data_IF_271973947169
#
_entry.id   IF_271973947169
#
_cell.length_a   1.000
_cell.length_b   1.000
_cell.length_c   1.000
_cell.angle_alpha   90.00
_cell.angle_beta   90.00
_cell.angle_gamma   90.00
#
_symmetry.space_group_name_H-M   'P 1'
#
loop_
_entity.id
_entity.type
_entity.pdbx_description
1 polymer ?
#
# COMPACT_ATOMS: atom_id res chain seq x y z
N UNK A 1 32.07 11.37 -17.69
CA UNK A 1 30.81 11.85 -17.42
C UNK A 1 29.74 11.05 -16.93
N UNK A 2 29.52 11.21 -15.77
CA UNK A 2 28.50 11.09 -14.87
C UNK A 2 27.08 12.00 -15.02
N UNK A 3 26.28 12.06 -15.82
CA UNK A 3 25.51 12.89 -16.07
C UNK A 3 24.12 13.64 -15.28
N UNK A 4 24.52 12.46 -14.22
CA UNK A 4 23.53 13.31 -13.07
C UNK A 4 24.61 12.60 -11.25
N UNK A 5 24.85 13.47 -11.07
CA UNK A 5 25.32 13.61 -9.55
C UNK A 5 23.85 13.95 -8.65
N UNK A 6 24.20 13.31 -7.61
CA UNK A 6 23.64 13.49 -6.57
C UNK A 6 23.60 13.99 -5.00
N UNK A 7 25.02 14.53 -5.01
CA UNK A 7 25.55 14.53 -4.20
C UNK A 7 24.95 16.26 -3.64
N UNK A 8 24.49 16.58 -2.83
CA UNK A 8 23.97 17.84 -2.17
C UNK A 8 25.07 18.31 -1.63
N UNK A 9 25.70 17.79 -1.19
CA UNK A 9 27.02 18.27 -0.24
C UNK A 9 27.59 19.36 -1.41
N UNK A 10 28.31 18.60 -2.23
CA UNK A 10 28.85 18.97 -3.09
C UNK A 10 28.41 20.30 -3.74
N UNK A 11 27.38 20.07 -4.50
CA UNK A 11 26.78 20.64 -5.46
C UNK A 11 25.07 20.73 -5.07
N UNK A 12 24.26 21.37 -4.89
CA UNK A 12 23.00 21.42 -4.26
C UNK A 12 21.80 21.50 -5.47
N UNK A 13 22.47 22.43 -6.42
CA UNK A 13 21.95 22.80 -7.46
C UNK A 13 22.14 21.73 -8.47
N UNK A 14 22.94 21.21 -8.96
CA UNK A 14 22.86 19.89 -9.87
C UNK A 14 22.10 18.99 -9.20
N UNK A 15 22.38 18.69 -7.76
CA UNK A 15 21.72 17.16 -7.19
C UNK A 15 20.06 17.46 -7.28
N UNK A 16 19.72 18.68 -7.06
CA UNK A 16 18.12 19.16 -7.12
C UNK A 16 17.81 19.12 -8.49
N UNK A 17 18.37 19.26 -9.56
CA UNK A 17 17.89 19.47 -11.06
C UNK A 17 17.96 17.94 -11.43
N UNK A 18 19.24 17.30 -10.64
CA UNK A 18 18.74 15.51 -11.00
C UNK A 18 18.04 14.82 -10.00
N UNK A 19 17.56 14.98 -9.27
CA UNK A 19 16.13 14.87 -8.42
C UNK A 19 15.01 15.34 -9.27
N UNK A 20 14.92 16.56 -9.45
CA UNK A 20 13.53 17.28 -10.63
C UNK A 20 13.69 16.37 -11.81
N UNK A 21 15.14 15.80 -12.62
CA UNK A 21 14.48 14.98 -13.36
C UNK A 21 14.34 13.74 -13.58
N UNK A 22 14.64 13.17 -12.43
CA UNK A 22 14.13 11.64 -12.29
C UNK A 22 12.79 11.48 -11.66
N UNK A 23 12.27 12.66 -11.33
CA UNK A 23 10.72 12.66 -10.80
C UNK A 23 9.93 13.08 -11.77
N UNK A 24 10.05 13.48 -12.74
CA UNK A 24 9.38 14.16 -13.87
C UNK A 24 9.66 13.12 -14.87
N UNK A 25 10.49 12.21 -15.05
CA UNK A 25 11.00 10.64 -15.60
C UNK A 25 9.97 10.05 -15.15
N UNK A 26 9.74 9.98 -13.96
CA UNK A 26 9.02 8.64 -13.11
C UNK A 26 7.45 9.14 -13.49
N UNK A 27 6.84 10.12 -13.51
CA UNK A 27 5.89 10.83 -13.70
C UNK A 27 5.44 10.69 -15.40
N UNK A 28 6.01 11.17 -16.48
CA UNK A 28 6.15 10.91 -18.05
C UNK A 28 6.40 9.39 -18.49
N UNK A 29 7.09 8.63 -17.57
CA UNK A 29 7.27 7.08 -18.10
C UNK A 29 5.94 6.30 -18.04
N UNK A 30 5.24 6.42 -17.01
CA UNK A 30 3.99 5.46 -17.49
C UNK A 30 2.98 6.10 -18.25
N UNK A 31 2.56 7.33 -18.58
CA UNK A 31 1.69 8.01 -19.99
C UNK A 31 2.68 7.49 -21.12
N UNK A 32 4.02 7.55 -21.23
CA UNK A 32 4.70 6.74 -22.30
C UNK A 32 4.52 5.46 -22.88
N UNK A 33 4.41 4.60 -21.80
CA UNK A 33 4.27 3.32 -21.60
C UNK A 33 3.25 2.43 -21.96
N UNK A 34 2.28 3.42 -21.70
CA UNK A 34 0.42 2.93 -21.47
C UNK A 34 0.61 2.82 -23.34
N UNK A 35 1.15 3.37 -24.19
CA UNK A 35 1.32 3.41 -25.94
C UNK A 35 1.35 2.15 -26.16
N UNK A 36 2.64 1.21 -25.36
CA UNK A 36 3.45 0.06 -26.00
C UNK A 36 2.42 -1.14 -25.28
N UNK A 37 1.63 -1.04 -25.04
CA UNK A 37 0.44 -2.11 -24.57
C UNK A 37 0.70 -2.15 -23.23
N UNK A 38 -0.78 -3.06 -22.24
CA UNK A 38 -0.92 -3.34 -21.07
C UNK A 38 0.18 -4.67 -20.59
N UNK A 39 0.75 -5.14 -21.42
CA UNK A 39 1.87 -5.84 -21.07
C UNK A 39 3.22 -5.46 -20.34
N UNK A 40 3.58 -4.07 -20.88
CA UNK A 40 4.69 -3.32 -20.29
C UNK A 40 4.52 -2.80 -19.26
N UNK A 41 3.03 -1.95 -19.12
CA UNK A 41 2.41 -1.04 -18.16
C UNK A 41 2.59 -2.13 -16.70
N UNK A 42 2.06 -3.35 -16.49
CA UNK A 42 1.97 -4.30 -15.83
C UNK A 42 3.29 -4.79 -15.08
N UNK A 43 4.47 -5.46 -16.14
CA UNK A 43 5.89 -5.17 -15.27
C UNK A 43 6.17 -4.61 -14.52
N UNK A 44 6.21 -3.36 -15.54
CA UNK A 44 6.23 -2.13 -14.53
C UNK A 44 5.99 -1.58 -13.27
N UNK A 45 4.28 -1.91 -13.26
CA UNK A 45 3.62 -1.80 -11.97
C UNK A 45 4.56 -3.03 -10.72
N UNK A 46 4.78 -4.09 -11.14
CA UNK A 46 5.54 -5.18 -10.50
C UNK A 46 6.77 -4.60 -10.47
N UNK A 47 7.53 -4.06 -11.26
CA UNK A 47 8.88 -3.63 -10.56
C UNK A 47 8.90 -2.15 -10.02
N UNK A 48 8.34 -1.04 -10.01
CA UNK A 48 7.87 0.01 -8.99
C UNK A 48 7.13 -0.60 -8.03
N UNK A 49 6.67 -1.73 -7.27
CA UNK A 49 6.41 -2.02 -6.23
C UNK A 49 7.78 -2.74 -5.95
N UNK A 50 8.23 -3.62 -6.29
CA UNK A 50 9.33 -4.06 -5.63
C UNK A 50 10.42 -3.12 -5.25
N UNK A 51 10.97 -2.01 -6.37
CA UNK A 51 11.72 -1.21 -5.93
C UNK A 51 11.30 0.13 -4.58
N UNK A 52 9.48 0.39 -4.52
CA UNK A 52 9.04 0.90 -3.22
C UNK A 52 9.30 -0.27 -1.67
N UNK A 53 8.98 -1.18 -2.58
CA UNK A 53 9.15 -2.55 -0.91
C UNK A 53 10.80 -2.29 -0.88
N UNK A 54 11.77 -2.54 -1.56
CA UNK A 54 13.03 -2.40 -1.32
C UNK A 54 13.85 -0.79 -0.73
N UNK A 55 13.24 0.12 -1.19
CA UNK A 55 13.59 1.58 -0.43
C UNK A 55 12.46 1.58 0.97
N UNK A 56 11.59 0.80 1.08
CA UNK A 56 11.07 0.77 2.50
C UNK A 56 11.69 0.16 3.47
N UNK A 57 12.66 -0.67 2.79
CA UNK A 57 13.24 -1.84 3.64
C UNK A 57 14.88 -0.74 4.16
N UNK A 58 14.80 -0.17 3.62
CA UNK A 58 16.31 0.64 3.23
C UNK A 58 16.06 2.12 4.22
N UNK A 59 14.82 2.49 4.46
CA UNK A 59 13.69 3.27 5.38
C UNK A 59 14.56 2.86 6.82
N UNK A 60 13.52 1.52 7.07
CA UNK A 60 13.36 1.04 8.03
C UNK A 60 14.54 1.12 9.08
N UNK A 61 15.33 0.18 7.95
CA UNK A 61 16.59 -0.64 8.52
C UNK A 61 18.03 0.51 8.60
N UNK A 62 17.69 1.61 7.64
CA UNK A 62 18.72 2.58 7.22
C UNK A 62 18.68 3.79 8.80
N UNK A 63 17.53 3.52 8.82
CA UNK A 63 17.52 5.24 10.11
C UNK A 63 16.81 4.78 11.17
N UNK A 64 16.28 3.33 11.60
CA UNK A 64 16.19 3.04 12.81
C UNK A 64 17.40 2.25 13.53
N UNK A 65 18.31 1.58 12.50
CA UNK A 65 18.60 0.65 12.84
C UNK A 65 18.66 -0.47 13.19
N UNK A 66 17.05 -1.11 13.09
CA UNK A 66 16.21 -2.48 13.55
C UNK A 66 15.89 -3.06 12.37
N UNK A 67 15.96 -4.49 12.66
CA UNK A 67 15.84 -5.15 11.17
C UNK A 67 14.05 -5.67 11.75
N UNK A 68 13.82 -4.94 10.93
CA UNK A 68 12.14 -5.28 11.00
C UNK A 68 12.02 -5.41 9.24
N UNK A 69 11.10 -6.33 9.39
CA UNK A 69 10.49 -7.25 8.17
C UNK A 69 8.81 -7.34 7.88
N UNK A 70 8.18 -6.81 8.97
CA UNK A 70 7.12 -6.57 8.89
C UNK A 70 6.16 -5.42 8.18
N UNK A 71 7.26 -4.83 7.25
CA UNK A 71 6.55 -3.20 6.50
C UNK A 71 5.82 -4.70 5.34
N UNK A 72 5.71 -5.64 4.93
CA UNK A 72 5.24 -6.22 3.88
C UNK A 72 3.83 -6.76 3.80
N UNK A 73 3.51 -7.17 5.39
CA UNK A 73 2.50 -7.04 5.92
C UNK A 73 1.91 -5.55 6.00
N UNK A 74 1.86 -4.42 6.34
CA UNK A 74 1.59 -3.07 5.98
C UNK A 74 0.81 -2.69 4.75
N UNK A 75 2.31 -2.77 3.86
CA UNK A 75 1.80 -2.99 2.39
C UNK A 75 0.77 -3.64 1.90
N UNK A 76 0.40 -4.78 2.29
CA UNK A 76 -0.31 -5.61 1.96
C UNK A 76 -1.92 -5.28 2.51
N UNK A 77 -1.84 -5.18 3.49
CA UNK A 77 -3.08 -4.23 4.51
C UNK A 77 -3.41 -3.25 3.32
N UNK A 78 -2.18 -2.32 3.08
CA UNK A 78 -2.90 -0.76 2.46
C UNK A 78 -3.26 -1.35 0.91
N UNK A 79 -2.57 -2.52 0.17
CA UNK A 79 -2.59 -2.67 -0.94
C UNK A 79 -4.45 -3.40 -1.31
N UNK A 80 -4.68 -4.50 -0.29
CA UNK A 80 -5.77 -4.58 -0.33
C UNK A 80 -6.10 -3.83 -0.16
N UNK A 81 -6.76 -3.15 0.70
CA UNK A 81 -7.70 -1.79 1.48
C UNK A 81 -8.18 -1.24 -0.47
N UNK A 82 -7.10 -0.58 -0.57
CA UNK A 82 -7.38 0.30 -1.83
C UNK A 82 -7.69 -0.34 -3.00
N UNK A 83 -7.16 -1.54 -3.31
CA UNK A 83 -7.97 -2.88 -4.10
C UNK A 83 -9.08 -2.71 -4.12
N UNK A 84 -10.08 -3.27 -2.87
CA UNK A 84 -10.94 -3.65 -2.77
C UNK A 84 -11.75 -2.39 -3.05
N UNK A 85 -11.68 -0.96 -2.10
CA UNK A 85 -12.38 -0.11 -2.63
C UNK A 85 -12.38 1.00 -3.76
N UNK A 86 -11.55 0.75 -4.56
CA UNK A 86 -11.51 0.60 -5.71
C UNK A 86 -12.06 -0.44 -7.05
N UNK A 87 -12.49 -1.34 -6.63
CA UNK A 87 -12.97 -2.98 -7.18
C UNK A 87 -14.44 -2.57 -7.07
N UNK A 88 -15.50 -2.82 -8.29
CA UNK A 88 -16.93 -2.97 -8.20
C UNK A 88 -17.38 -4.58 -7.02
N UNK A 89 -16.01 -5.55 -6.76
CA UNK A 89 -16.13 -6.17 -6.09
C UNK A 89 -16.42 -5.69 -4.45
N UNK A 90 -16.08 -4.72 -4.35
CA UNK A 90 -16.79 -3.87 -2.58
C UNK A 90 -18.23 -3.84 -2.56
N UNK A 91 -19.34 -4.32 -3.68
CA UNK A 91 -20.49 -4.02 -3.48
C UNK A 91 -21.02 -5.36 -3.22
N UNK A 92 -19.93 -6.30 -3.84
CA UNK A 92 -20.90 -7.81 -3.39
C UNK A 92 -20.21 -7.64 -2.10
N UNK A 93 -18.95 -7.67 -1.41
CA UNK A 93 -18.93 -7.77 0.35
C UNK A 93 -20.32 -7.07 0.77
N UNK A 94 -20.49 -5.43 0.32
CA UNK A 94 -21.13 -4.35 1.07
C UNK A 94 -22.55 -5.38 1.41
N UNK A 95 -23.21 -6.06 0.30
CA UNK A 95 -24.25 -7.21 0.16
C UNK A 95 -24.37 -7.99 1.04
N UNK A 96 -23.64 -9.09 1.12
CA UNK A 96 -23.32 -9.62 1.69
C UNK A 96 -23.20 -9.23 3.48
N UNK A 97 -22.38 -8.57 3.95
CA UNK A 97 -22.38 -7.78 4.82
C UNK A 97 -23.69 -7.45 5.77
N UNK A 98 -24.93 -6.70 4.87
CA UNK A 98 -25.78 -5.98 4.79
C UNK A 98 -27.15 -7.26 5.15
N UNK A 99 -26.54 -8.66 4.49
CA UNK A 99 -27.44 -9.59 4.22
C UNK A 99 -27.14 -10.80 6.04
N UNK A 100 -26.07 -10.32 6.50
CA UNK A 100 -25.29 -11.00 7.47
C UNK A 100 -25.39 -10.55 8.78
N UNK A 101 -25.34 -9.17 8.85
CA UNK A 101 -25.23 -8.30 9.59
C UNK A 101 -26.33 -6.78 9.51
N UNK A 102 -27.87 -6.87 9.26
CA UNK A 102 -28.74 -6.19 9.23
C UNK A 102 -28.87 -4.80 9.56
N UNK A 103 -28.46 -4.77 11.24
CA UNK A 103 -27.95 -3.92 12.01
C UNK A 103 -27.27 -2.48 11.63
N UNK A 104 -25.90 -3.74 11.22
CA UNK A 104 -24.77 -2.44 10.68
C UNK A 104 -24.66 -2.21 9.37
N UNK A 105 -25.42 -3.30 8.55
CA UNK A 105 -25.51 -3.06 6.84
C UNK A 105 -26.55 -1.52 6.68
N UNK A 106 -27.84 -2.02 7.25
CA UNK A 106 -28.71 -0.64 7.17
C UNK A 106 -28.30 0.46 7.92
N UNK A 107 -27.39 0.68 8.90
CA UNK A 107 -26.66 1.88 8.71
C UNK A 107 -25.46 2.46 8.21
N UNK A 108 -25.16 1.40 7.78
CA UNK A 108 -23.92 1.86 6.36
C UNK A 108 -24.93 2.08 5.09
N UNK A 109 -25.25 1.88 4.65
CA UNK A 109 -26.46 1.96 3.60
C UNK A 109 -27.27 3.56 3.86
N UNK A 110 -27.73 3.28 4.94
CA UNK A 110 -28.16 4.99 5.30
C UNK A 110 -26.94 6.07 5.43
N UNK A 111 -25.69 5.93 5.39
CA UNK A 111 -24.18 6.77 5.77
C UNK A 111 -24.26 6.90 4.45
N UNK A 112 -23.70 5.95 3.60
CA UNK A 112 -23.51 6.23 2.11
C UNK A 112 -24.37 6.19 1.08
N UNK A 113 -25.44 5.80 1.06
CA UNK A 113 -26.74 5.82 0.21
C UNK A 113 -26.95 4.69 -0.42
N UNK A 114 -28.14 4.46 -0.93
CA UNK A 114 -28.67 2.95 -1.19
C UNK A 114 -27.45 2.52 -2.54
N UNK A 115 -27.52 3.42 -2.67
CA UNK A 115 -26.09 2.70 -4.23
C UNK A 115 -24.91 2.31 -4.25
N UNK A 116 -24.42 2.17 -2.79
CA UNK A 116 -23.50 1.14 -2.84
C UNK A 116 -23.46 -0.49 -2.78
N UNK A 117 -25.13 -0.75 -2.32
CA UNK A 117 -24.96 -2.19 -2.65
C UNK A 117 -25.21 -2.38 -4.26
N UNK A 118 -25.46 -1.58 -4.92
CA UNK A 118 -25.69 -2.13 -6.26
C UNK A 118 -24.49 -1.82 -7.26
N UNK A 119 -23.56 -0.55 -7.19
CA UNK A 119 -22.68 -0.13 -7.71
C UNK A 119 -21.19 0.20 -7.21
N UNK A 120 -21.02 -0.19 -5.67
CA UNK A 120 -20.11 -0.11 -5.55
C UNK A 120 -19.88 1.50 -4.44
N UNK A 121 -19.00 1.79 -3.98
CA UNK A 121 -18.25 3.08 -4.13
C UNK A 121 -17.25 3.49 -5.16
N UNK A 122 -17.98 4.39 -5.74
CA UNK A 122 -16.65 5.09 -6.69
C UNK A 122 -16.02 6.29 -6.29
N UNK A 123 -15.18 5.91 -5.19
CA UNK A 123 -14.36 7.05 -4.56
C UNK A 123 -13.21 7.40 -5.41
N UNK A 124 -12.92 8.78 -5.67
CA UNK A 124 -12.38 9.26 -6.53
C UNK A 124 -10.66 8.25 -5.83
N UNK A 125 -9.85 7.96 -7.06
CA UNK A 125 -8.13 7.43 -6.20
C UNK A 125 -7.42 8.63 -5.05
N UNK A 126 -7.62 10.08 -5.32
CA UNK A 126 -7.35 10.64 -4.31
C UNK A 126 -8.42 10.52 -3.14
N UNK A 127 -9.09 10.02 -3.03
CA UNK A 127 -9.87 10.25 -1.55
C UNK A 127 -9.07 8.01 -1.12
N UNK A 128 -9.34 7.27 -2.40
CA UNK A 128 -9.11 6.28 -1.59
C UNK A 128 -7.30 6.03 -1.06
N UNK A 129 -6.48 6.62 -1.28
CA UNK A 129 -5.15 6.84 -0.97
C UNK A 129 -4.75 7.21 0.45
N UNK A 130 -5.54 8.45 0.95
CA UNK A 130 -5.32 8.29 1.96
C UNK A 130 -6.10 7.36 3.12
N UNK A 131 -7.41 7.02 2.54
CA UNK A 131 -7.96 6.34 3.15
C UNK A 131 -7.09 4.84 4.10
N UNK A 132 -6.59 4.40 2.65
CA UNK A 132 -5.54 2.79 2.85
C UNK A 132 -4.68 3.15 3.91
N UNK A 133 -4.11 4.69 3.56
CA UNK A 133 -3.32 4.66 4.50
C UNK A 133 -3.20 4.84 5.72
N UNK A 134 -4.34 5.30 6.15
CA UNK A 134 -4.98 5.76 7.60
C UNK A 134 -5.35 4.31 7.70
N UNK A 135 -5.83 3.47 7.20
CA UNK A 135 -6.26 2.02 7.70
C UNK A 135 -5.32 0.93 8.12
N UNK A 136 -4.08 0.97 6.91
CA UNK A 136 -2.79 0.64 7.29
C UNK A 136 -2.18 1.22 8.86
N UNK A 137 -2.39 2.35 8.97
CA UNK A 137 -1.89 3.37 10.16
C UNK A 137 -2.23 2.96 11.36
N UNK A 138 -3.51 2.24 11.64
CA UNK A 138 -4.57 1.93 12.78
C UNK A 138 -4.17 0.71 12.76
N UNK A 139 -3.93 -0.47 12.08
CA UNK A 139 -3.05 -1.55 12.25
C UNK A 139 -1.81 -1.84 12.36
N UNK A 140 -1.46 -0.92 11.36
CA UNK A 140 -0.01 -0.64 12.04
C UNK A 140 0.48 0.00 13.23
N UNK A 141 -0.09 1.15 13.85
CA UNK A 141 -0.47 1.33 15.71
C UNK A 141 -0.68 0.04 16.47
N UNK A 142 -1.90 -0.74 16.28
CA UNK A 142 -2.91 -2.10 17.13
C UNK A 142 -1.60 -3.21 16.96
N UNK A 143 -0.74 -3.17 16.16
CA UNK A 143 0.24 -4.28 15.93
C UNK A 143 1.58 -3.89 16.39
N UNK A 144 2.08 -2.51 15.96
CA UNK A 144 3.41 -1.96 16.45
C UNK A 144 3.16 -1.93 17.94
N UNK A 145 2.25 -1.55 19.09
CA UNK A 145 2.22 -1.23 20.09
C UNK A 145 2.87 -2.64 21.28
N UNK A 146 2.30 -3.60 20.79
CA UNK A 146 2.93 -4.82 21.61
C UNK A 146 4.28 -5.41 20.97
N UNK A 147 4.82 -4.75 20.11
CA UNK A 147 6.71 -5.35 19.51
C UNK A 147 7.57 -4.59 20.22
N UNK A 148 7.00 -2.98 20.16
CA UNK A 148 7.56 -2.13 20.39
C UNK A 148 8.82 -2.80 22.49
N UNK A 149 8.01 -3.58 22.95
CA UNK A 149 8.99 -3.96 23.92
C UNK A 149 10.47 -4.75 23.62
N UNK A 150 10.34 -5.26 22.66
CA UNK A 150 10.86 -6.33 22.11
C UNK A 150 12.23 -5.75 21.76
N UNK A 151 13.82 -6.00 21.50
CA UNK A 151 14.82 -5.37 20.99
C UNK A 151 15.60 -6.63 20.44
N UNK A 152 16.36 -5.77 19.16
CA UNK A 152 16.69 -6.48 18.57
C UNK A 152 16.64 -7.95 18.02
N UNK A 153 16.88 -8.82 18.01
CA UNK A 153 16.61 -10.00 17.16
C UNK A 153 15.11 -10.67 17.26
N UNK A 154 14.65 -10.39 18.29
CA UNK A 154 13.40 -10.56 19.18
C UNK A 154 12.32 -10.06 18.25
N UNK A 155 12.71 -8.56 18.07
CA UNK A 155 11.68 -7.69 17.16
C UNK A 155 12.01 -8.11 15.35
N UNK A 156 13.10 -8.65 15.27
CA UNK A 156 12.94 -9.33 13.74
C UNK A 156 12.00 -10.72 13.52
N UNK A 157 12.47 -11.42 14.54
CA UNK A 157 11.33 -12.78 14.36
C UNK A 157 9.94 -12.23 14.25
N UNK A 158 9.28 -11.64 15.08
CA UNK A 158 8.05 -10.99 15.38
C UNK A 158 7.72 -10.56 14.05
N UNK A 159 8.13 -9.27 13.52
CA UNK A 159 7.96 -8.58 12.30
C UNK A 159 8.10 -9.57 11.02
N UNK A 160 9.16 -10.59 11.42
CA UNK A 160 9.01 -11.76 10.19
C UNK A 160 7.83 -12.63 9.79
N UNK A 161 7.46 -13.17 11.54
CA UNK A 161 6.46 -13.98 11.68
C UNK A 161 5.04 -13.36 11.03
N UNK A 162 4.71 -12.30 11.92
CA UNK A 162 3.38 -11.34 11.04
C UNK A 162 3.21 -11.41 9.69
N UNK A 163 4.95 -10.61 8.69
CA UNK A 163 4.54 -11.03 7.47
C UNK A 163 3.93 -12.13 6.31
N UNK A 164 4.47 -13.08 7.46
CA UNK A 164 3.98 -14.11 6.84
C UNK A 164 2.72 -14.75 7.39
N UNK A 165 2.34 -14.57 8.19
CA UNK A 165 0.77 -14.61 8.85
C UNK A 165 -0.28 -14.19 7.70
N UNK A 166 0.40 -12.42 7.52
CA UNK A 166 -0.46 -11.96 6.72
C UNK A 166 -0.56 -12.62 5.29
N UNK A 167 0.68 -12.97 4.70
CA UNK A 167 0.56 -13.74 3.39
C UNK A 167 -0.39 -14.87 3.47
N UNK A 168 0.27 -15.51 4.29
CA UNK A 168 -1.02 -16.52 4.72
C UNK A 168 -2.05 -16.40 4.54
N UNK A 169 -3.16 -15.83 5.45
CA UNK A 169 -4.42 -15.40 5.91
C UNK A 169 -4.61 -15.08 4.18
N UNK A 170 -4.11 -14.45 3.28
CA UNK A 170 -5.05 -13.10 2.01
C UNK A 170 -4.74 -14.21 1.34
N UNK A 171 -4.19 -15.78 1.24
CA UNK A 171 -3.62 -16.65 0.46
C UNK A 171 -4.69 -17.51 0.31
N UNK A 172 -5.31 -17.72 1.95
CA UNK A 172 -6.40 -18.58 2.49
C UNK A 172 -7.90 -18.13 2.63
N UNK A 173 -8.14 -16.33 2.05
CA UNK A 173 -9.46 -16.06 1.51
C UNK A 173 -9.85 -16.73 0.67
N UNK A 174 -10.36 -17.64 0.32
CA UNK A 174 -10.96 -18.91 -0.76
C UNK A 174 -12.34 -18.56 -0.34
N UNK A 175 -13.44 -17.72 0.51
CA UNK A 175 -14.29 -17.19 0.04
C UNK A 175 -14.28 -15.63 0.89
N UNK A 176 -16.09 -15.17 -0.15
CA UNK A 176 -16.48 -14.32 0.56
C UNK A 176 -17.11 -14.26 1.93
N UNK A 177 -16.62 -13.50 2.50
CA UNK A 177 -17.54 -13.61 4.12
C UNK A 177 -19.07 -12.62 4.37
#
# INVERSE_FOLDING_TARGET
MALMTFDMKRNPQQARFSLLALLALMIIFPMIAQHFGNSWVRIMDMALLYIMLALGLNVVVGFAGLLDLGYIAFYAIGAYSAGLLASPQFAAVIESFVNTYPAIGNFLVWLCGPQIVQNGIHLSLWLIVPISGVLAAIFGALLGAPTLKLRGDYLAIVTLGFGEIIRIFMNNLNAPV
#
